data_IF_381946582840
#
_entry.id   IF_381946582840
#
_cell.length_a   1.000
_cell.length_b   1.000
_cell.length_c   1.000
_cell.angle_alpha   90.00
_cell.angle_beta   90.00
_cell.angle_gamma   90.00
#
_symmetry.space_group_name_H-M   'P 1'
#
loop_
_entity.id
_entity.type
_entity.pdbx_description
1 polymer ?
#
# COMPACT_ATOMS: atom_id res chain seq x y z
N UNK A 1 15.07 -8.66 24.05
CA UNK A 1 14.19 -8.28 22.81
C UNK A 1 15.42 -7.97 21.67
N UNK A 2 14.65 -8.74 20.48
CA UNK A 2 15.98 -7.77 19.75
C UNK A 2 16.41 -6.69 19.58
N UNK A 3 17.98 -6.38 19.60
CA UNK A 3 18.50 -5.00 19.72
C UNK A 3 18.61 -4.17 18.46
N UNK A 4 18.16 -5.61 17.28
CA UNK A 4 18.13 -4.85 16.07
C UNK A 4 16.94 -3.97 15.16
N UNK A 5 17.19 -2.69 15.22
CA UNK A 5 16.26 -1.61 14.59
C UNK A 5 15.55 -2.93 13.01
N UNK A 6 14.02 -2.19 13.47
CA UNK A 6 12.79 -2.30 12.09
C UNK A 6 13.87 -1.48 11.09
N UNK A 7 13.82 -1.87 10.07
CA UNK A 7 14.17 -1.03 8.93
C UNK A 7 12.96 -1.16 8.02
N UNK A 8 13.05 0.39 7.38
CA UNK A 8 11.59 0.55 6.91
C UNK A 8 12.09 1.40 5.32
N UNK A 9 12.07 0.53 3.96
CA UNK A 9 12.58 1.22 2.91
C UNK A 9 11.89 2.04 2.64
N UNK A 10 11.63 3.15 1.80
CA UNK A 10 10.97 3.80 0.99
C UNK A 10 11.51 3.99 -0.29
N UNK A 11 10.97 3.43 -1.41
CA UNK A 11 11.28 3.27 -2.83
C UNK A 11 11.34 3.79 -3.53
N UNK A 12 12.29 4.57 -4.62
CA UNK A 12 11.94 6.16 -5.16
C UNK A 12 11.35 6.87 -4.81
N UNK A 13 11.64 7.28 -3.75
CA UNK A 13 10.98 9.10 -3.45
C UNK A 13 10.64 10.12 -4.69
N UNK A 14 12.05 9.81 -5.31
CA UNK A 14 11.85 10.45 -6.66
C UNK A 14 11.42 10.58 -7.70
N UNK A 15 10.50 9.10 -7.67
CA UNK A 15 9.56 8.92 -9.16
C UNK A 15 8.65 8.67 -8.40
N UNK A 16 8.34 7.69 -7.26
CA UNK A 16 7.40 7.71 -6.55
C UNK A 16 6.23 8.08 -5.49
N UNK A 17 6.64 9.19 -5.40
CA UNK A 17 5.82 10.14 -3.90
C UNK A 17 5.33 11.16 -4.13
N UNK A 18 4.24 10.93 -5.28
CA UNK A 18 2.92 11.76 -5.44
C UNK A 18 1.80 11.29 -3.95
N UNK A 19 0.52 12.07 -4.03
CA UNK A 19 -0.45 12.33 -2.79
C UNK A 19 0.16 12.08 -1.60
N UNK A 20 0.98 12.76 -1.31
CA UNK A 20 1.87 12.77 0.45
C UNK A 20 2.54 11.32 0.70
N UNK A 21 2.61 10.29 0.05
CA UNK A 21 3.19 8.56 0.84
C UNK A 21 4.05 8.59 1.31
N UNK A 22 4.92 9.51 1.81
CA UNK A 22 5.57 9.60 2.73
C UNK A 22 5.05 9.78 3.74
N UNK A 23 4.00 10.26 4.06
CA UNK A 23 3.10 9.93 5.34
C UNK A 23 2.78 8.20 5.77
N UNK A 24 3.31 7.54 4.90
CA UNK A 24 2.88 6.01 5.32
C UNK A 24 3.90 5.85 6.11
N UNK A 25 5.24 6.29 5.53
CA UNK A 25 6.84 5.75 6.10
C UNK A 25 6.47 6.75 7.87
N UNK A 26 6.00 7.80 7.90
CA UNK A 26 6.50 8.34 8.65
C UNK A 26 4.98 7.67 9.70
N UNK A 27 4.19 7.08 9.64
CA UNK A 27 3.08 6.75 10.49
C UNK A 27 3.76 5.32 10.92
N UNK A 28 4.05 4.61 9.98
CA UNK A 28 4.99 3.40 10.37
C UNK A 28 6.21 3.02 11.46
N UNK A 29 7.22 4.56 10.84
CA UNK A 29 7.89 4.59 11.88
C UNK A 29 7.62 5.24 13.41
N UNK A 30 6.49 6.01 13.40
CA UNK A 30 5.99 6.49 14.67
C UNK A 30 5.21 5.67 15.76
N UNK A 31 4.93 4.46 15.11
CA UNK A 31 3.95 3.40 15.56
C UNK A 31 4.64 2.27 16.35
N UNK A 32 5.71 2.15 15.72
CA UNK A 32 6.91 1.31 16.01
C UNK A 32 7.76 1.80 16.95
N UNK A 33 7.86 3.43 17.07
CA UNK A 33 8.67 4.13 17.87
C UNK A 33 7.58 4.05 19.12
N UNK A 34 6.32 4.32 19.39
CA UNK A 34 5.57 4.51 20.69
C UNK A 34 5.38 3.13 21.43
N UNK A 35 6.37 2.08 20.60
CA UNK A 35 5.82 0.75 20.96
C UNK A 35 7.19 0.16 21.69
N UNK A 36 8.71 0.75 21.73
CA UNK A 36 9.60 1.10 22.04
C UNK A 36 10.72 0.30 20.98
N UNK A 37 9.83 0.23 19.92
CA UNK A 37 11.04 -0.64 18.53
C UNK A 37 11.66 0.44 17.90
N UNK A 38 12.94 -0.25 18.10
CA UNK A 38 14.04 0.91 17.41
C UNK A 38 13.98 0.81 15.68
N UNK A 39 13.82 2.18 15.09
CA UNK A 39 13.88 2.48 13.52
C UNK A 39 14.88 3.13 12.87
N UNK A 40 14.56 2.27 11.97
CA UNK A 40 16.09 3.01 10.71
C UNK A 40 14.70 2.87 9.36
N UNK A 41 14.54 4.19 8.84
CA UNK A 41 13.91 4.47 8.08
C UNK A 41 15.20 5.00 6.53
N UNK A 42 15.08 4.48 5.49
CA UNK A 42 15.92 4.28 4.58
C UNK A 42 15.20 4.85 3.21
N UNK A 43 15.34 6.04 2.38
CA UNK A 43 15.13 6.72 1.65
C UNK A 43 15.73 6.45 0.32
N UNK A 44 15.45 5.15 -0.77
CA UNK A 44 16.70 4.61 -1.63
C UNK A 44 15.67 5.23 -3.12
N UNK A 45 16.74 6.46 -3.43
CA UNK A 45 16.60 6.78 -4.74
C UNK A 45 16.60 5.76 -5.90
N UNK A 46 16.03 6.15 -7.14
CA UNK A 46 16.13 5.20 -8.80
C UNK A 46 17.31 5.35 -9.00
N UNK A 47 18.51 6.26 -8.68
CA UNK A 47 19.70 6.07 -8.86
C UNK A 47 20.82 4.75 -8.12
N UNK A 48 20.24 4.02 -6.93
CA UNK A 48 20.45 3.97 -6.02
C UNK A 48 20.36 2.28 -6.23
N UNK A 49 21.29 1.24 -5.72
CA UNK A 49 20.91 -0.15 -5.59
C UNK A 49 19.64 -0.19 -4.06
N UNK A 50 18.43 -1.13 -4.24
CA UNK A 50 17.92 -1.78 -3.44
C UNK A 50 18.32 -2.21 -2.50
N UNK A 51 18.73 -2.13 -0.81
CA UNK A 51 19.31 -2.68 0.08
C UNK A 51 18.09 -4.34 0.15
N UNK A 52 19.07 -5.78 -0.41
CA UNK A 52 17.92 -6.29 -0.91
C UNK A 52 17.62 -7.56 0.91
N UNK A 53 18.24 -6.61 1.96
CA UNK A 53 17.04 -7.00 3.16
C UNK A 53 16.88 -6.03 4.16
N UNK A 54 15.42 -6.23 4.18
CA UNK A 54 14.52 -4.60 5.24
C UNK A 54 13.65 -5.66 5.58
N UNK A 55 13.06 -5.12 6.73
CA UNK A 55 11.73 -5.74 7.38
C UNK A 55 10.28 -5.14 6.30
N UNK A 56 10.30 -4.22 5.68
CA UNK A 56 9.42 -3.56 5.18
C UNK A 56 9.78 -2.35 3.81
N UNK A 57 9.33 -2.83 2.95
CA UNK A 57 9.44 -2.08 1.71
C UNK A 57 7.72 -1.28 1.34
N UNK A 58 7.95 0.28 1.32
CA UNK A 58 7.09 1.06 0.49
C UNK A 58 7.26 1.59 -0.75
N UNK A 59 6.76 1.35 -1.84
CA UNK A 59 6.33 2.20 -2.78
C UNK A 59 4.82 3.02 -3.05
N UNK A 60 4.94 4.07 -2.97
CA UNK A 60 3.75 5.08 -3.45
C UNK A 60 3.34 5.02 -4.89
N UNK A 61 2.76 6.37 -5.08
CA UNK A 61 1.84 6.72 -6.13
C UNK A 61 3.21 7.46 -7.09
N UNK A 62 3.07 7.08 -8.49
CA UNK A 62 4.07 8.15 -9.24
C UNK A 62 2.85 8.27 -10.22
N UNK A 63 3.23 9.23 -11.47
CA UNK A 63 2.75 9.52 -12.70
C UNK A 63 3.48 8.56 -13.45
N UNK A 64 2.84 8.26 -15.22
CA UNK A 64 2.74 7.87 -16.04
C UNK A 64 4.49 7.49 -16.67
N UNK A 65 5.22 8.29 -16.39
CA UNK A 65 6.39 8.36 -16.72
C UNK A 65 7.50 7.76 -15.65
N UNK A 66 7.36 8.69 -14.84
CA UNK A 66 7.83 7.80 -13.32
C UNK A 66 7.89 6.99 -13.16
N UNK A 67 6.65 5.94 -12.92
CA UNK A 67 5.96 4.71 -12.53
C UNK A 67 7.29 3.93 -13.66
N UNK A 68 6.94 4.28 -15.09
CA UNK A 68 7.41 3.47 -16.26
C UNK A 68 8.94 3.26 -16.03
N UNK A 69 9.56 4.33 -15.55
CA UNK A 69 11.27 4.23 -15.49
C UNK A 69 11.18 3.57 -13.97
N UNK A 70 10.16 3.72 -12.90
CA UNK A 70 10.27 3.08 -11.63
C UNK A 70 10.61 1.32 -11.79
N UNK A 71 9.43 0.93 -12.28
CA UNK A 71 9.36 -0.01 -13.49
C UNK A 71 10.38 -1.11 -13.91
N UNK A 72 11.00 -0.47 -14.87
CA UNK A 72 12.17 -0.92 -15.42
C UNK A 72 13.40 -0.93 -14.39
N UNK A 73 13.68 -0.11 -13.34
CA UNK A 73 14.61 -0.02 -12.46
C UNK A 73 14.55 -0.95 -11.65
N UNK A 74 13.22 -1.38 -10.95
CA UNK A 74 13.27 -2.22 -10.24
C UNK A 74 13.55 -3.62 -10.81
N UNK A 75 12.82 -4.25 -11.93
CA UNK A 75 13.11 -5.30 -12.47
C UNK A 75 14.85 -5.69 -13.19
N UNK A 76 15.20 -4.40 -13.32
CA UNK A 76 17.24 -4.38 -13.43
C UNK A 76 17.66 -4.68 -12.12
N UNK A 77 17.37 -4.37 -11.25
CA UNK A 77 17.82 -4.39 -10.00
C UNK A 77 17.83 -5.95 -9.12
N UNK A 78 16.25 -6.39 -9.33
CA UNK A 78 15.97 -7.25 -8.41
C UNK A 78 15.68 -7.40 -6.86
N UNK A 79 16.29 -6.58 -6.44
CA UNK A 79 16.68 -6.46 -4.71
C UNK A 79 15.26 -6.66 -4.49
N UNK A 80 13.98 -6.07 -4.79
CA UNK A 80 13.04 -6.45 -4.29
C UNK A 80 12.22 -8.00 -4.43
N UNK A 81 12.50 -8.66 -5.41
CA UNK A 81 12.47 -10.32 -5.60
C UNK A 81 13.36 -10.73 -4.38
N UNK A 82 14.14 -10.23 -4.39
CA UNK A 82 15.17 -11.11 -3.06
C UNK A 82 14.77 -10.61 -1.88
N UNK A 83 14.44 -9.79 -1.36
CA UNK A 83 13.55 -9.48 -0.22
C UNK A 83 12.32 -9.65 -0.07
N UNK A 84 11.39 -10.13 -1.07
CA UNK A 84 10.44 -10.62 -0.52
C UNK A 84 10.59 -12.23 -1.14
N UNK A 85 11.26 -13.10 -1.07
CA UNK A 85 11.94 -14.10 -1.09
C UNK A 85 12.41 -14.14 0.51
N UNK A 86 12.90 -13.64 1.05
CA UNK A 86 13.26 -13.60 2.08
C UNK A 86 12.68 -13.55 3.80
N UNK A 87 11.12 -13.07 2.72
CA UNK A 87 9.62 -12.84 3.82
C UNK A 87 10.03 -11.17 4.23
N UNK A 88 10.61 -10.42 3.65
CA UNK A 88 9.78 -8.83 3.81
C UNK A 88 8.39 -8.66 3.68
N UNK A 89 7.99 -7.85 4.20
CA UNK A 89 6.86 -7.15 3.71
C UNK A 89 6.91 -5.99 2.68
N UNK A 90 5.85 -5.74 1.65
CA UNK A 90 5.76 -4.56 0.58
C UNK A 90 4.53 -4.33 0.77
N UNK A 91 4.46 -2.80 0.68
CA UNK A 91 3.26 -2.39 0.90
C UNK A 91 3.21 -0.87 -0.50
N UNK A 92 2.20 -1.64 -1.23
CA UNK A 92 2.18 -0.23 -2.53
C UNK A 92 1.24 0.53 -2.65
N UNK A 93 1.53 1.93 -2.82
CA UNK A 93 -0.29 2.57 -3.07
C UNK A 93 0.12 3.24 -4.31
N UNK A 94 -1.54 3.19 -5.04
CA UNK A 94 -1.99 3.55 -6.51
C UNK A 94 -0.44 2.99 -7.47
N UNK A 95 0.17 3.63 -8.59
CA UNK A 95 0.83 3.02 -8.99
C UNK A 95 1.83 2.51 -8.67
N UNK A 96 2.37 2.64 -7.65
CA UNK A 96 2.56 1.03 -6.80
C UNK A 96 2.42 0.35 -6.56
N UNK A 97 1.29 0.37 -6.26
CA UNK A 97 0.55 -1.40 -6.08
C UNK A 97 0.14 -1.65 -7.35
N UNK A 98 -0.18 -0.97 -8.43
CA UNK A 98 -0.15 -1.56 -9.65
C UNK A 98 1.20 -2.31 -10.35
N UNK A 99 2.72 -2.07 -9.72
CA UNK A 99 3.82 -1.87 -10.31
C UNK A 99 3.86 -3.28 -9.71
N UNK A 100 3.58 -3.90 -8.46
CA UNK A 100 3.89 -5.49 -7.98
C UNK A 100 2.71 -6.38 -8.82
N UNK A 101 2.14 -5.75 -9.99
CA UNK A 101 1.40 -6.92 -10.83
C UNK A 101 2.11 -7.38 -12.04
N UNK A 102 1.68 -8.30 -13.10
CA UNK A 102 2.45 -8.91 -14.46
C UNK A 102 2.33 -7.98 -15.18
N UNK A 103 1.66 -6.65 -15.12
CA UNK A 103 1.03 -5.60 -16.22
C UNK A 103 0.29 -4.25 -15.26
N UNK A 104 0.49 -3.21 -15.91
CA UNK A 104 0.24 -1.79 -15.91
C UNK A 104 0.23 -0.82 -17.23
N UNK A 105 -0.94 -0.12 -17.11
CA UNK A 105 -0.79 1.02 -18.21
C UNK A 105 -0.30 2.22 -18.23
N UNK A 106 0.86 2.56 -18.73
CA UNK A 106 1.31 4.39 -18.33
C UNK A 106 1.46 4.52 -20.03
N UNK A 107 1.32 6.04 -20.34
CA UNK A 107 2.05 6.27 -21.48
C UNK A 107 1.08 5.95 -22.80
N UNK A 108 0.10 5.90 -22.22
CA UNK A 108 -0.58 5.13 -23.61
C UNK A 108 -0.33 3.36 -24.32
N UNK A 109 0.58 2.68 -23.28
CA UNK A 109 0.86 1.38 -23.40
C UNK A 109 0.68 1.03 -22.14
N UNK A 110 1.21 -0.62 -22.50
CA UNK A 110 0.75 -1.52 -21.64
C UNK A 110 2.65 -2.06 -21.19
N UNK A 111 2.94 -1.71 -19.83
CA UNK A 111 4.21 -1.89 -18.80
C UNK A 111 3.95 -2.88 -18.43
N UNK A 112 5.39 -4.12 -18.50
CA UNK A 112 5.72 -5.15 -17.52
C UNK A 112 5.96 -5.18 -15.86
N UNK A 113 5.04 -5.38 -15.16
CA UNK A 113 5.12 -5.11 -13.78
C UNK A 113 5.79 -6.09 -13.09
N UNK A 114 6.09 -5.81 -12.11
CA UNK A 114 6.86 -7.01 -11.09
C UNK A 114 6.81 -8.49 -11.03
N UNK A 115 5.51 -8.45 -11.17
CA UNK A 115 4.96 -9.87 -10.95
C UNK A 115 5.49 -10.65 -9.72
N UNK A 116 5.43 -9.93 -8.72
CA UNK A 116 5.14 -10.23 -7.40
C UNK A 116 3.73 -10.62 -6.94
N UNK A 117 2.74 -10.59 -7.73
CA UNK A 117 1.32 -10.75 -7.50
C UNK A 117 0.77 -10.90 -8.80
N UNK A 118 -0.16 -11.95 -8.78
CA UNK A 118 -1.04 -12.35 -10.07
C UNK A 118 -2.11 -11.19 -10.21
N UNK A 119 -1.96 -10.27 -10.75
CA UNK A 119 -2.92 -9.07 -10.94
C UNK A 119 -2.14 -8.61 -12.16
N UNK A 120 -3.38 -7.64 -12.83
CA UNK A 120 -3.37 -6.91 -13.88
C UNK A 120 -3.48 -5.26 -13.96
N UNK A 121 -3.45 -4.67 -14.20
CA UNK A 121 -4.08 -3.10 -14.41
C UNK A 121 -3.90 -2.63 -16.01
N UNK A 122 -4.86 -2.25 -15.67
CA UNK A 122 -5.18 -1.64 -17.39
C UNK A 122 -6.17 -0.34 -17.21
N UNK A 123 -6.24 0.29 -18.59
CA UNK A 123 -6.92 1.64 -18.43
C UNK A 123 -8.41 1.72 -17.93
N UNK A 124 -8.89 2.26 -16.75
CA UNK A 124 -10.42 2.17 -17.02
C UNK A 124 -10.95 3.32 -17.74
N UNK A 125 -12.35 2.92 -17.68
CA UNK A 125 -13.20 3.90 -18.97
C UNK A 125 -13.35 5.41 -18.21
N UNK A 126 -13.18 5.64 -17.25
CA UNK A 126 -12.89 6.96 -16.05
C UNK A 126 -12.08 7.17 -15.20
N UNK A 127 -12.03 8.05 -14.91
CA UNK A 127 -10.90 8.03 -13.60
C UNK A 127 -11.68 7.74 -12.16
N UNK A 128 -11.14 7.22 -11.65
CA UNK A 128 -12.10 7.40 -10.11
C UNK A 128 -11.28 8.16 -9.41
N UNK A 129 -12.10 9.04 -8.79
CA UNK A 129 -11.79 10.28 -7.82
C UNK A 129 -13.15 10.42 -6.83
N UNK A 130 -12.38 10.31 -5.53
CA UNK A 130 -13.46 10.57 -4.42
C UNK A 130 -13.19 9.35 -3.21
N UNK A 131 -14.06 9.79 -2.40
CA UNK A 131 -14.13 8.85 -1.05
C UNK A 131 -14.10 7.32 -1.60
N UNK A 132 -13.27 6.58 -1.21
CA UNK A 132 -13.21 5.03 -1.03
C UNK A 132 -13.52 4.43 0.31
N UNK A 133 -14.37 3.69 0.64
CA UNK A 133 -14.25 2.81 1.50
C UNK A 133 -14.55 1.40 1.69
N UNK A 134 -14.92 0.69 2.28
CA UNK A 134 -15.17 -0.56 1.89
C UNK A 134 -14.93 -1.94 3.33
N UNK A 135 -15.40 -2.93 3.23
CA UNK A 135 -15.05 -4.16 4.09
C UNK A 135 -14.29 -4.76 4.24
N UNK A 136 -13.16 -4.64 5.18
CA UNK A 136 -11.45 -5.42 4.48
C UNK A 136 -11.97 -7.15 4.84
N UNK A 137 -11.15 -7.60 4.04
CA UNK A 137 -10.87 -9.32 4.04
C UNK A 137 -10.62 -9.84 5.81
N UNK A 138 -11.68 -10.54 6.17
CA UNK A 138 -11.55 -10.55 7.87
C UNK A 138 -10.77 -11.31 7.97
N UNK A 139 -9.79 -11.94 7.02
CA UNK A 139 -8.20 -12.59 7.93
C UNK A 139 -7.51 -11.89 7.93
N UNK A 140 -7.48 -10.47 7.26
CA UNK A 140 -6.56 -9.84 8.00
C UNK A 140 -6.81 -9.46 9.46
N UNK A 141 -8.13 -9.21 9.89
CA UNK A 141 -8.57 -9.22 11.60
C UNK A 141 -8.33 -7.11 11.83
N UNK A 142 -8.35 -6.49 10.60
CA UNK A 142 -8.29 -5.55 10.57
C UNK A 142 -10.19 -4.88 10.50
N UNK A 143 -10.02 -3.44 11.17
CA UNK A 143 -11.28 -2.43 10.79
C UNK A 143 -11.66 -2.16 9.30
N UNK A 144 -13.08 -1.77 8.83
CA UNK A 144 -13.58 -1.23 7.75
C UNK A 144 -12.22 -0.40 6.87
N UNK A 145 -11.85 -0.80 5.66
CA UNK A 145 -11.16 0.91 5.26
C UNK A 145 -11.74 1.97 5.08
N UNK A 146 -11.15 2.74 4.86
CA UNK A 146 -11.57 4.40 4.46
C UNK A 146 -10.34 5.11 3.91
N UNK A 147 -10.50 5.59 2.44
CA UNK A 147 -9.68 6.51 1.73
C UNK A 147 -10.24 7.16 0.65
N UNK A 148 -8.96 8.06 0.00
CA UNK A 148 -9.94 8.65 -0.91
C UNK A 148 -8.87 8.14 -2.27
N UNK A 149 -9.57 8.05 -3.60
CA UNK A 149 -8.80 7.13 -4.32
C UNK A 149 -8.89 8.67 -5.69
N UNK A 150 -7.38 8.40 -6.28
CA UNK A 150 -7.35 9.22 -7.58
C UNK A 150 -6.93 8.34 -8.38
N UNK A 151 -7.06 7.36 -9.85
CA UNK A 151 -6.80 6.50 -10.23
C UNK A 151 -7.10 6.63 -11.49
N UNK A 152 -6.34 6.13 -12.89
CA UNK A 152 -7.06 5.94 -13.85
C UNK A 152 -7.20 4.04 -14.14
N UNK A 153 -6.62 4.03 -13.00
CA UNK A 153 -6.33 2.29 -13.18
C UNK A 153 -7.43 1.36 -12.88
N UNK A 154 -7.70 0.13 -13.53
CA UNK A 154 -8.51 -0.43 -13.08
C UNK A 154 -7.87 -1.88 -13.20
N UNK A 155 -7.85 -2.53 -12.11
CA UNK A 155 -7.37 -3.91 -11.44
C UNK A 155 -7.84 -5.57 -11.52
N UNK A 156 -7.31 -6.49 -12.18
CA UNK A 156 -8.40 -7.79 -12.23
C UNK A 156 -7.05 -8.15 -11.42
N UNK A 157 -7.73 -9.30 -10.25
CA UNK A 157 -7.08 -9.57 -9.02
C UNK A 157 -6.92 -11.55 -10.20
N UNK A 158 -5.78 -12.32 -10.03
CA UNK A 158 -5.63 -13.36 -11.07
C UNK A 158 -5.74 -14.34 -9.45
N UNK A 159 -5.69 -15.74 -9.62
CA UNK A 159 -5.92 -17.07 -8.86
C UNK A 159 -4.86 -16.24 -7.45
N UNK A 160 -5.42 -16.87 -6.52
CA UNK A 160 -4.61 -17.13 -5.66
C UNK A 160 -4.65 -15.34 -4.96
N UNK A 161 -4.69 -14.63 -5.11
CA UNK A 161 -4.76 -12.89 -4.73
C UNK A 161 -5.84 -12.32 -4.08
N UNK A 162 -5.74 -11.80 -3.35
CA UNK A 162 -7.36 -11.53 -2.63
C UNK A 162 -7.14 -10.12 -2.62
N UNK A 163 -8.46 -9.29 -2.59
CA UNK A 163 -8.77 -8.39 -2.11
C UNK A 163 -8.28 -7.54 -0.95
N UNK A 164 -7.93 -6.53 -0.85
CA UNK A 164 -7.78 -6.41 0.50
C UNK A 164 -9.05 -5.56 0.89
N UNK A 165 -10.34 -4.94 0.21
CA UNK A 165 -11.38 -5.22 0.35
C UNK A 165 -13.15 -5.19 -0.19
N UNK A 166 -14.11 -5.68 0.08
CA UNK A 166 -15.22 -5.42 -0.83
C UNK A 166 -15.66 -4.24 -0.83
N UNK A 167 -15.47 -3.12 -1.68
CA UNK A 167 -16.01 -1.62 -1.93
C UNK A 167 -17.50 -1.40 -1.67
N UNK A 168 -17.82 -0.26 -0.32
CA UNK A 168 -19.24 -0.37 -0.67
C UNK A 168 -19.41 1.60 -0.89
N UNK A 169 -18.20 2.52 -1.23
CA UNK A 169 -18.23 3.47 -1.47
C UNK A 169 -16.93 3.50 -2.45
N UNK A 170 -16.61 4.45 -3.74
CA UNK A 170 -16.26 4.53 -4.59
C UNK A 170 -16.25 3.15 -5.85
N UNK A 171 -14.68 3.21 -6.35
CA UNK A 171 -14.66 2.61 -7.68
C UNK A 171 -13.69 1.24 -6.84
N UNK A 172 -12.31 1.69 -6.53
CA UNK A 172 -11.47 0.71 -6.24
C UNK A 172 -10.91 0.46 -7.98
N UNK A 173 -10.82 -1.36 -7.14
CA UNK A 173 -10.23 -2.36 -8.45
C UNK A 173 -11.04 -2.02 -9.49
N UNK A 174 -12.42 -1.87 -9.08
CA UNK A 174 -13.35 -2.39 -10.79
C UNK A 174 -14.80 -1.90 -9.85
N UNK A 175 -15.13 -1.21 -9.17
CA UNK A 175 -16.52 -0.86 -8.40
C UNK A 175 -16.93 -1.84 -7.55
N UNK A 176 -16.21 -3.20 -7.28
CA UNK A 176 -16.95 -4.28 -6.38
C UNK A 176 -15.41 -4.68 -5.53
N UNK A 177 -14.08 -4.53 -5.86
CA UNK A 177 -12.95 -4.67 -5.06
C UNK A 177 -12.10 -3.80 -4.59
N UNK A 178 -11.28 -3.70 -3.47
CA UNK A 178 -10.11 -2.54 -3.66
C UNK A 178 -8.61 -3.38 -2.79
N UNK A 179 -7.80 -2.61 -3.76
CA UNK A 179 -6.51 -3.29 -3.73
C UNK A 179 -6.38 -4.90 -3.45
N UNK A 180 -5.06 -5.16 -3.10
CA UNK A 180 -4.61 -6.78 -2.99
C UNK A 180 -4.24 -7.35 -2.29
N UNK A 181 -4.12 -8.68 -1.61
CA UNK A 181 -3.48 -8.95 -0.68
C UNK A 181 -2.69 -10.73 -1.29
N UNK A 182 -1.88 -11.03 -1.00
CA UNK A 182 -1.24 -12.21 -0.58
C UNK A 182 0.46 -12.78 0.24
N UNK A 183 -0.17 -13.42 1.28
CA UNK A 183 1.04 -13.26 2.32
C UNK A 183 1.33 -12.12 2.90
N UNK A 184 2.56 -11.51 2.82
CA UNK A 184 3.42 -9.99 3.10
C UNK A 184 3.37 -9.18 2.30
N UNK A 185 2.22 -9.34 1.11
CA UNK A 185 2.60 -8.11 -0.31
C UNK A 185 1.29 -8.06 -0.11
N UNK A 186 0.99 -6.54 0.19
CA UNK A 186 -0.77 -5.74 0.10
C UNK A 186 -0.11 -4.60 -0.74
N UNK A 187 -1.01 -4.23 -1.45
CA UNK A 187 -1.66 -2.88 -2.44
C UNK A 187 -2.95 -2.05 -2.25
N UNK A 188 -3.28 -0.89 -2.73
CA UNK A 188 -4.06 -0.42 -2.49
C UNK A 188 -3.97 0.97 -3.03
N UNK A 189 -5.38 1.52 -3.48
CA UNK A 189 -5.51 2.47 -4.33
C UNK A 189 -5.67 3.98 -3.19
N UNK A 190 -6.43 3.18 -2.07
CA UNK A 190 -6.30 4.06 -1.00
C UNK A 190 -5.42 5.19 -0.42
N UNK A 191 -5.10 6.61 -0.77
CA UNK A 191 -4.80 7.37 -0.23
C UNK A 191 -4.76 8.12 1.24
N UNK A 192 -4.26 9.00 1.34
CA UNK A 192 -4.74 9.95 2.52
C UNK A 192 -3.48 10.62 3.34
N UNK A 193 -2.29 9.96 3.32
CA UNK A 193 -1.78 8.77 3.17
C UNK A 193 -2.50 7.42 3.92
N UNK A 194 -2.77 6.63 3.18
CA UNK A 194 -3.31 5.16 3.21
C UNK A 194 -3.67 4.62 4.80
N UNK A 195 -1.52 4.21 5.85
CA UNK A 195 -1.46 4.26 6.83
C UNK A 195 -2.31 5.21 7.96
N UNK A 196 -2.02 6.84 7.33
CA UNK A 196 -2.85 7.93 8.44
C UNK A 196 -4.17 7.32 8.25
N UNK A 197 -4.66 7.16 7.74
CA UNK A 197 -6.42 7.01 7.83
C UNK A 197 -6.80 5.94 7.97
N UNK A 198 -5.98 4.66 8.07
CA UNK A 198 -6.21 3.42 8.39
C UNK A 198 -4.91 2.96 9.65
N UNK A 199 -5.10 3.41 10.81
CA UNK A 199 -3.60 2.92 11.51
C UNK A 199 -3.66 1.15 11.86
N UNK A 200 -4.42 0.61 11.77
CA UNK A 200 -4.99 -0.49 11.76
C UNK A 200 -4.00 -1.50 10.56
N UNK A 201 -4.26 -0.97 9.66
CA UNK A 201 -3.58 -1.26 8.74
C UNK A 201 -1.88 -1.42 8.73
N UNK A 202 -1.42 -0.10 9.18
CA UNK A 202 0.33 0.07 9.85
C UNK A 202 0.30 -0.91 10.60
N UNK A 203 -0.20 -1.05 11.71
CA UNK A 203 -0.24 -2.67 12.38
C UNK A 203 -0.10 -3.80 11.95
N UNK A 204 -1.16 -4.52 11.02
CA UNK A 204 -1.00 -5.26 10.30
C UNK A 204 0.33 -5.25 9.95
N UNK A 205 1.02 -4.48 8.75
CA UNK A 205 2.56 -4.10 8.26
C UNK A 205 3.29 -4.56 9.41
N UNK A 206 3.30 -3.98 10.11
CA UNK A 206 4.36 -3.95 11.44
C UNK A 206 4.23 -5.67 12.28
N UNK A 207 2.76 -5.89 12.38
CA UNK A 207 2.71 -7.57 12.84
C UNK A 207 3.43 -8.42 11.61
N UNK A 208 2.96 -8.23 10.45
CA UNK A 208 3.98 -9.32 9.01
C UNK A 208 5.28 -9.28 9.52
N UNK A 209 5.65 -8.17 9.56
CA UNK A 209 7.50 -7.64 9.73
C UNK A 209 7.76 -7.67 11.03
N UNK A 210 7.19 -7.90 12.26
CA UNK A 210 7.98 -8.37 13.67
C UNK A 210 8.00 -10.02 13.69
N UNK A 211 6.83 -10.73 13.13
CA UNK A 211 6.03 -11.84 13.62
C UNK A 211 5.39 -11.64 14.87
N UNK A 212 4.69 -11.01 15.26
CA UNK A 212 4.51 -10.75 16.87
C UNK A 212 2.85 -10.35 16.67
N UNK A 213 2.04 -11.68 17.29
CA UNK A 213 0.83 -11.90 16.67
C UNK A 213 -0.25 -9.98 17.05
N UNK A 214 0.41 -9.88 18.37
CA UNK A 214 -0.34 -8.87 19.03
C UNK A 214 0.49 -7.45 19.10
N UNK A 215 0.20 -6.54 18.55
CA UNK A 215 0.95 -5.25 19.66
C UNK A 215 0.66 -4.64 20.24
N UNK A 216 0.81 -4.06 21.31
CA UNK A 216 1.17 -3.02 22.46
C UNK A 216 -0.12 -1.93 22.24
N UNK A 217 -1.60 -2.20 22.62
CA UNK A 217 -2.14 -0.73 22.09
C UNK A 217 -1.77 0.78 21.95
N UNK A 218 -2.15 1.96 21.17
CA UNK A 218 -1.97 2.88 20.83
C UNK A 218 -2.76 3.17 21.20
N UNK A 219 -2.64 4.98 22.06
CA UNK A 219 -3.81 6.03 22.10
C UNK A 219 -4.32 6.16 20.72
N UNK A 220 -5.39 5.66 20.17
CA UNK A 220 -6.05 6.43 18.75
C UNK A 220 -6.90 6.81 18.94
N UNK A 221 -7.70 7.66 19.90
CA UNK A 221 -8.93 8.18 20.29
C UNK A 221 -9.23 9.49 19.43
N UNK A 222 -8.17 9.71 18.65
CA UNK A 222 -8.59 11.23 17.56
C UNK A 222 -8.69 10.91 16.71
N UNK A 223 -7.90 9.35 16.36
CA UNK A 223 -7.98 8.78 15.07
C UNK A 223 -9.20 8.11 15.03
N UNK A 224 -10.10 7.33 15.80
CA UNK A 224 -11.12 6.87 15.43
C UNK A 224 -12.00 7.78 15.64
N UNK A 225 -12.21 8.70 16.00
CA UNK A 225 -13.30 9.96 16.37
C UNK A 225 -13.20 10.23 14.87
N UNK A 226 -12.43 10.61 14.04
CA UNK A 226 -12.23 11.42 12.47
C UNK A 226 -12.91 10.31 11.56
N UNK A 227 -12.16 8.96 11.81
CA UNK A 227 -12.72 7.63 11.00
C UNK A 227 -14.17 7.92 11.35
N UNK A 228 -14.80 7.79 12.34
CA UNK A 228 -16.32 7.42 12.79
C UNK A 228 -17.01 8.48 12.29
N UNK A 229 -16.85 9.73 11.89
CA UNK A 229 -16.78 10.80 11.30
C UNK A 229 -17.54 10.74 9.63
N UNK A 230 -16.12 10.09 9.15
CA UNK A 230 -16.11 9.99 8.14
C UNK A 230 -17.00 9.00 7.20
N UNK A 231 -16.92 7.69 8.14
CA UNK A 231 -17.52 6.50 7.97
C UNK A 231 -19.20 7.22 7.94
N UNK A 232 -19.51 7.98 8.96
CA UNK A 232 -20.77 8.64 8.92
C UNK A 232 -20.88 9.72 7.59
N UNK A 233 -20.46 10.00 7.08
CA UNK A 233 -20.37 11.15 5.98
C UNK A 233 -20.52 10.48 4.59
N UNK A 234 -19.94 9.14 4.69
CA UNK A 234 -20.11 8.21 3.73
C UNK A 234 -21.44 7.56 3.61
N UNK A 235 -21.40 6.84 4.79
CA UNK A 235 -22.72 6.37 4.54
C UNK A 235 -24.29 7.43 4.36
N UNK A 236 -23.80 8.72 4.42
CA UNK A 236 -24.62 9.51 4.34
C UNK A 236 -25.38 10.22 3.15
N UNK A 237 -23.58 10.04 2.18
CA UNK A 237 -23.82 10.45 0.60
C UNK A 237 -24.09 9.11 -0.10
N UNK A 238 -24.11 8.04 0.41
CA UNK A 238 -24.69 6.90 -0.16
C UNK A 238 -26.36 6.62 0.13
N UNK A 239 -27.02 7.07 0.76
CA UNK A 239 -28.43 7.09 1.17
C UNK A 239 -28.95 7.82 -0.46
N UNK A 240 -30.03 7.48 -1.00
CA UNK A 240 -30.65 8.06 -2.09
C UNK A 240 -31.64 9.25 -1.44
#
# INVERSE_FOLDING_TARGET
MSTESLRIVWIYPDLLSTYGDRGNLLILARRARQRGMPVETLEVRSDQRLPATADIYLIGGGEDGPQALGAQRLLADGGLHRAVAQGSVVFGVCAGYQLLGTSFFAKGTQYRGLELLDLASDRGPTRAVGELAGEVDPRLGIPYLTGFENHGGRTRLGPGVAPLARVSAGVGNDGQTEGAWRGKLLGTYSHGPALARNPALADLLLRWATGVHQLPPLNDTWHERLRSERRHAVAAAARP
#
